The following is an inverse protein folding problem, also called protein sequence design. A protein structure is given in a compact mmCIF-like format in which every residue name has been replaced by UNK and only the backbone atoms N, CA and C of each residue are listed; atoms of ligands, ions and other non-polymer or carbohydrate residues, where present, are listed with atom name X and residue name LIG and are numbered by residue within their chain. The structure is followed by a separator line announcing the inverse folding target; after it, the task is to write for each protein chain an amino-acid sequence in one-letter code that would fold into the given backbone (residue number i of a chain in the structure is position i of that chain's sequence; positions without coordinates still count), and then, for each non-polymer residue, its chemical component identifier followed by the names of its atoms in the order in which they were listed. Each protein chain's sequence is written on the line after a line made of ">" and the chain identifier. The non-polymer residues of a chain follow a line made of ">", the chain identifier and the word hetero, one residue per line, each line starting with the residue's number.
data_IF_444067228807
#
_entry.id   IF_444067228807
#
_cell.length_a   1.000
_cell.length_b   1.000
_cell.length_c   1.000
_cell.angle_alpha   90.00
_cell.angle_beta   90.00
_cell.angle_gamma   90.00
#
_symmetry.space_group_name_H-M   'P 1'
#
loop_
_entity.id
_entity.type
_entity.pdbx_description
1 polymer ?
#
# COMPACT_ATOMS: atom_id res chain seq x y z
N UNK A 1 6.37 -3.31 -15.30
CA UNK A 1 4.97 -4.63 -15.64
C UNK A 1 3.76 -3.42 -16.24
N UNK A 2 2.56 -3.90 -17.04
CA UNK A 2 1.35 -3.32 -17.04
C UNK A 2 0.81 -4.26 -15.77
N UNK A 3 0.28 -3.99 -14.28
CA UNK A 3 -0.38 -4.60 -13.64
C UNK A 3 -1.68 -3.58 -12.72
N UNK A 4 -2.42 -3.97 -12.70
CA UNK A 4 -3.83 -3.07 -12.11
C UNK A 4 -3.24 -2.21 -11.23
N UNK A 5 -3.75 -1.04 -11.26
CA UNK A 5 -3.25 0.46 -10.05
C UNK A 5 -3.14 -0.24 -8.73
N UNK A 6 -4.11 -1.06 -7.91
CA UNK A 6 -4.54 -1.58 -6.93
C UNK A 6 -3.14 -2.72 -6.54
N UNK A 7 -2.55 -2.99 -7.42
CA UNK A 7 -1.77 -4.30 -6.86
C UNK A 7 -0.15 -3.06 -7.05
N UNK A 8 0.42 -4.34 -5.53
CA UNK A 8 1.67 -3.93 -5.13
C UNK A 8 2.07 -4.93 -5.44
N UNK A 9 3.51 -5.39 -6.60
CA UNK A 9 3.85 -6.66 -6.96
C UNK A 9 5.76 -5.73 -6.95
N UNK A 10 6.54 -7.54 -6.31
CA UNK A 10 7.75 -6.79 -6.13
C UNK A 10 8.38 -8.13 -6.47
N UNK A 11 9.54 -8.01 -6.79
CA UNK A 11 10.29 -9.29 -6.93
C UNK A 11 11.48 -10.00 -6.17
N UNK A 12 10.65 -11.42 -6.33
CA UNK A 12 11.52 -11.80 -5.10
C UNK A 12 12.39 -13.00 -5.63
N UNK A 13 13.00 -13.30 -6.62
CA UNK A 13 13.98 -13.85 -7.23
C UNK A 13 14.42 -12.72 -8.98
N UNK A 14 15.76 -13.15 -8.88
CA UNK A 14 16.27 -12.91 -10.04
C UNK A 14 17.41 -13.18 -9.98
N UNK A 15 18.28 -13.67 -10.79
CA UNK A 15 19.77 -13.88 -10.77
C UNK A 15 20.33 -12.93 -11.44
N UNK A 16 19.67 -12.09 -12.07
CA UNK A 16 20.25 -11.13 -12.74
C UNK A 16 19.49 -9.77 -12.65
N UNK A 17 20.19 -8.43 -12.65
CA UNK A 17 19.91 -7.22 -12.54
C UNK A 17 18.90 -6.72 -13.39
N UNK A 18 17.42 -6.98 -13.00
CA UNK A 18 16.21 -6.63 -13.57
C UNK A 18 16.18 -5.42 -14.28
N UNK A 19 16.65 -4.42 -13.64
CA UNK A 19 17.38 -2.58 -14.08
C UNK A 19 17.57 -2.73 -15.64
N UNK A 20 18.85 -3.41 -15.14
CA UNK A 20 19.85 -3.34 -16.52
C UNK A 20 20.28 -4.46 -16.91
N UNK A 21 19.53 -5.47 -17.41
CA UNK A 21 19.59 -7.00 -18.44
C UNK A 21 20.55 -6.80 -19.32
N UNK A 22 21.76 -7.35 -19.20
CA UNK A 22 22.33 -7.04 -20.17
C UNK A 22 23.01 -8.81 -20.81
N UNK A 23 21.98 -9.00 -21.71
CA UNK A 23 21.66 -10.58 -22.77
C UNK A 23 23.16 -11.03 -23.54
N UNK A 24 24.44 -10.29 -23.61
CA UNK A 24 25.30 -10.67 -24.11
C UNK A 24 26.02 -11.22 -22.88
N UNK A 25 26.00 -11.03 -21.55
CA UNK A 25 26.23 -12.25 -20.47
C UNK A 25 25.61 -13.06 -19.69
N UNK A 26 24.61 -13.53 -20.13
CA UNK A 26 23.29 -14.50 -20.21
C UNK A 26 23.75 -15.97 -20.79
N UNK A 27 24.09 -16.90 -20.78
CA UNK A 27 24.39 -18.07 -21.08
C UNK A 27 23.55 -18.81 -21.69
N UNK A 28 21.98 -18.73 -21.25
CA UNK A 28 20.80 -19.32 -21.78
C UNK A 28 19.75 -18.50 -21.90
N UNK A 29 19.12 -18.24 -20.89
CA UNK A 29 17.46 -17.08 -20.29
C UNK A 29 17.73 -16.65 -19.31
N UNK A 30 17.22 -15.58 -18.84
CA UNK A 30 16.98 -14.09 -18.22
C UNK A 30 15.43 -14.77 -16.92
N UNK A 31 15.30 -15.32 -16.31
CA UNK A 31 13.98 -15.81 -15.55
C UNK A 31 14.00 -14.93 -14.11
N UNK A 32 12.73 -14.66 -13.82
CA UNK A 32 12.82 -14.18 -12.42
C UNK A 32 11.14 -14.34 -11.80
N UNK A 33 11.04 -14.36 -10.57
CA UNK A 33 9.81 -14.79 -10.15
C UNK A 33 9.37 -13.13 -9.39
N UNK A 34 7.93 -12.88 -9.47
CA UNK A 34 7.29 -11.90 -8.94
C UNK A 34 6.10 -12.30 -8.12
N UNK A 35 5.99 -11.42 -6.82
CA UNK A 35 4.76 -11.42 -6.56
C UNK A 35 3.64 -10.56 -6.47
N UNK A 36 2.53 -10.69 -6.31
CA UNK A 36 1.64 -9.90 -5.67
C UNK A 36 1.79 -9.88 -4.42
N UNK A 37 2.11 -8.75 -3.31
CA UNK A 37 2.68 -8.86 -1.96
C UNK A 37 0.96 -8.23 -1.47
N UNK A 38 0.89 -7.30 -1.59
CA UNK A 38 -0.46 -6.52 -1.41
C UNK A 38 -1.28 -6.14 -2.42
N UNK A 39 -2.44 -5.89 -1.69
CA UNK A 39 -3.64 -4.69 -2.63
C UNK A 39 -3.86 -3.81 -1.69
N UNK A 40 -3.70 -2.84 -2.27
CA UNK A 40 -3.47 -1.63 -2.25
C UNK A 40 -5.14 -0.93 -1.67
N UNK A 41 -5.36 -1.00 -0.40
CA UNK A 41 -6.72 -0.34 0.08
C UNK A 41 -6.68 1.41 0.47
N UNK A 42 -7.60 1.80 -0.75
CA UNK A 42 -7.57 3.56 -0.88
C UNK A 42 -8.24 3.98 -0.67
N UNK A 43 -8.29 5.83 -0.59
CA UNK A 43 -9.62 6.01 -0.28
C UNK A 43 -9.90 7.41 -0.30
N UNK A 44 -11.00 8.23 0.42
CA UNK A 44 -10.79 9.97 0.40
C UNK A 44 -11.09 9.66 1.95
N UNK A 45 -11.32 10.99 2.47
CA UNK A 45 -11.36 10.92 3.60
C UNK A 45 -11.82 12.58 3.94
N UNK A 46 -12.68 12.78 3.93
CA UNK A 46 -13.13 14.48 4.45
C UNK A 46 -14.18 15.13 5.66
N UNK A 47 -13.93 16.31 6.24
CA UNK A 47 -14.87 16.78 6.85
C UNK A 47 -16.71 16.38 6.59
N UNK A 48 -17.42 15.86 7.26
CA UNK A 48 -18.28 15.77 6.78
C UNK A 48 -19.30 17.23 6.50
N UNK A 49 -18.87 18.08 7.42
CA UNK A 49 -19.72 19.91 7.37
C UNK A 49 -19.51 20.66 6.32
N UNK A 50 -18.16 20.36 6.32
CA UNK A 50 -16.78 21.21 5.70
C UNK A 50 -16.99 20.66 4.15
N UNK A 51 -16.96 19.67 3.87
CA UNK A 51 -16.77 19.05 2.51
C UNK A 51 -15.16 19.23 2.06
N UNK A 52 -14.13 19.16 2.94
CA UNK A 52 -12.57 19.38 3.19
C UNK A 52 -11.93 18.11 3.24
N UNK A 53 -11.24 17.91 2.58
CA UNK A 53 -9.76 16.94 3.21
C UNK A 53 -9.62 17.58 4.99
N UNK A 54 -9.13 16.55 5.78
CA UNK A 54 -8.61 16.54 7.06
C UNK A 54 -7.17 16.12 6.77
N UNK A 55 -6.04 16.77 6.48
CA UNK A 55 -5.05 16.27 6.38
C UNK A 55 -4.05 16.19 7.83
N UNK A 56 -3.56 15.10 7.70
CA UNK A 56 -2.96 14.39 8.82
C UNK A 56 -3.84 13.95 9.79
N UNK A 57 -4.78 13.38 9.50
CA UNK A 57 -5.62 12.27 10.57
C UNK A 57 -5.20 11.33 10.21
N UNK A 58 -4.95 10.76 10.94
CA UNK A 58 -4.23 9.53 11.09
C UNK A 58 -5.41 8.20 11.43
N UNK A 59 -5.18 7.05 10.29
CA UNK A 59 -5.60 5.74 10.56
C UNK A 59 -4.50 4.35 10.84
N UNK A 60 -4.89 3.81 11.49
CA UNK A 60 -4.16 2.36 11.65
C UNK A 60 -5.69 1.43 11.21
N UNK A 61 -4.63 -0.10 10.94
CA UNK A 61 -5.40 -0.80 10.37
C UNK A 61 -4.53 -1.98 10.48
N UNK A 62 -5.67 -3.15 11.13
CA UNK A 62 -5.30 -4.53 11.24
C UNK A 62 -6.36 -4.89 11.60
N UNK A 63 -5.72 -6.53 12.03
CA UNK A 63 -6.89 -7.52 12.11
C UNK A 63 -7.43 -7.53 13.75
N UNK A 64 -8.08 -8.71 14.44
CA UNK A 64 -8.71 -8.86 15.76
C UNK A 64 -7.45 -9.22 16.71
N UNK A 65 -6.12 -9.79 16.52
CA UNK A 65 -5.12 -9.96 16.95
C UNK A 65 -3.99 -9.01 17.06
N UNK A 66 -4.31 -8.34 15.57
CA UNK A 66 -2.94 -7.32 16.13
C UNK A 66 -3.61 -5.94 14.93
N UNK A 67 -4.14 -5.17 15.74
CA UNK A 67 -5.08 -3.89 15.70
C UNK A 67 -4.37 -2.95 14.91
N UNK A 68 -3.37 -2.68 15.01
CA UNK A 68 -2.77 -1.59 14.69
C UNK A 68 -1.27 -2.07 13.91
N UNK A 69 -1.19 -3.09 12.94
CA UNK A 69 -0.32 -3.56 11.78
C UNK A 69 0.18 -1.84 10.94
N UNK A 70 -0.58 -2.03 9.87
CA UNK A 70 -0.65 -0.36 9.09
C UNK A 70 -1.28 0.92 9.68
N UNK A 71 -0.51 1.65 9.60
CA UNK A 71 -0.76 2.79 9.78
C UNK A 71 -0.31 4.17 8.40
N UNK A 72 -1.71 4.91 8.10
CA UNK A 72 -1.50 5.78 7.25
C UNK A 72 -1.94 7.19 7.62
N UNK A 73 -1.62 8.76 7.23
CA UNK A 73 -1.98 9.28 7.08
C UNK A 73 -3.02 10.05 5.88
N UNK A 74 -4.39 10.66 6.25
CA UNK A 74 -4.87 11.56 4.86
C UNK A 74 -4.24 12.71 4.63
N UNK A 75 -3.82 12.49 3.43
CA UNK A 75 -2.86 13.65 2.77
C UNK A 75 -4.07 14.72 2.19
N UNK A 76 -3.37 15.91 2.53
CA UNK A 76 -4.31 17.66 1.85
C UNK A 76 -5.01 17.29 0.52
N UNK A 77 -4.59 17.12 -0.43
CA UNK A 77 -4.77 16.70 -1.82
C UNK A 77 -6.13 15.62 -1.51
N UNK A 78 -7.38 16.14 -1.87
CA UNK A 78 -8.73 15.34 -1.93
C UNK A 78 -8.59 14.63 -0.90
N UNK A 79 -8.35 14.35 -0.04
CA UNK A 79 -8.46 13.73 0.98
C UNK A 79 -8.08 12.19 1.20
N UNK A 80 -7.28 12.23 0.07
CA UNK A 80 -6.02 10.57 -0.12
C UNK A 80 -5.36 9.93 1.21
N UNK A 81 -5.74 8.47 1.13
CA UNK A 81 -5.29 7.88 1.94
C UNK A 81 -5.15 6.61 1.10
N UNK A 82 -3.49 5.90 1.27
CA UNK A 82 -3.57 4.52 1.18
C UNK A 82 -2.85 3.80 2.18
N UNK A 83 -3.32 2.34 2.11
CA UNK A 83 -2.32 1.13 2.97
C UNK A 83 -2.40 0.17 1.94
N UNK A 84 -1.73 -1.05 2.88
CA UNK A 84 -1.20 -2.00 1.73
C UNK A 84 -2.10 -3.00 2.48
N UNK A 85 -3.15 -3.95 2.33
CA UNK A 85 -3.99 -5.53 2.60
C UNK A 85 -3.66 -6.27 2.47
N UNK A 86 -3.63 -7.26 2.83
CA UNK A 86 -3.71 -8.66 2.01
C UNK A 86 -4.87 -9.44 2.07
N UNK A 87 -5.34 -10.40 1.67
CA UNK A 87 -6.53 -10.73 1.43
C UNK A 87 -6.97 -11.35 3.05
N UNK A 88 -8.19 -10.76 3.38
CA UNK A 88 -9.21 -10.81 4.96
C UNK A 88 -9.84 -10.04 5.54
N UNK A 89 -10.19 -10.16 6.62
CA UNK A 89 -10.98 -9.11 7.24
C UNK A 89 -9.99 -8.10 8.22
N UNK A 90 -10.50 -6.75 7.69
CA UNK A 90 -9.49 -5.59 8.14
C UNK A 90 -10.17 -4.85 9.14
N UNK A 91 -10.10 -4.52 10.04
CA UNK A 91 -10.61 -3.38 10.88
C UNK A 91 -9.60 -2.05 10.74
N UNK A 92 -10.56 -0.62 9.90
CA UNK A 92 -10.14 0.53 10.09
C UNK A 92 -10.28 1.48 10.83
N UNK A 93 -9.77 2.05 12.34
CA UNK A 93 -9.59 3.29 12.93
C UNK A 93 -8.50 4.06 13.11
N UNK A 94 -9.77 5.16 13.46
CA UNK A 94 -8.69 6.77 13.83
C UNK A 94 -7.40 5.83 15.38
N UNK A 95 -6.46 6.22 14.69
CA UNK A 95 -5.24 6.17 15.65
C UNK A 95 -5.69 6.99 16.61
N UNK A 96 -5.20 6.14 18.05
CA UNK A 96 -5.45 6.99 19.40
C UNK A 96 -4.45 8.55 19.33
N UNK A 97 -5.27 9.28 20.49
CA UNK A 97 -4.29 10.26 20.62
C UNK A 97 -5.17 11.83 20.03
N UNK A 98 -4.47 12.48 19.15
CA UNK A 98 -4.97 13.91 18.23
C UNK A 98 -5.66 13.36 17.14
N UNK A 99 -5.79 12.57 16.70
CA UNK A 99 -6.64 11.86 15.48
C UNK A 99 -8.34 11.36 16.06
N UNK A 100 -8.60 10.87 17.27
CA UNK A 100 -9.51 10.27 18.37
C UNK A 100 -10.09 11.19 19.22
N UNK A 101 -9.52 12.43 19.15
CA UNK A 101 -9.97 13.55 19.89
C UNK A 101 -10.63 14.57 19.45
#
# INVERSE_FOLDING_TARGET
>A
MDVPHSWMVEAIYSPYDLDNIHLASVEDRVEAEFVLEYILVEGQCFDAHMDSPIPGLQYVMGTDTDPELYDTIVMANLGYYQLKGKLGAWKLRLREGRSSE
#
